data_IF_529008517860
#
_entry.id   IF_529008517860
#
_cell.length_a   1.000
_cell.length_b   1.000
_cell.length_c   1.000
_cell.angle_alpha   90.00
_cell.angle_beta   90.00
_cell.angle_gamma   90.00
#
_symmetry.space_group_name_H-M   'P 1'
#
loop_
_entity.id
_entity.type
_entity.pdbx_description
1 polymer ?
#
# COMPACT_ATOMS: atom_id res chain seq x y z
N UNK A 1 16.99 -12.20 2.23
CA UNK A 1 15.54 -12.20 2.77
C UNK A 1 14.67 -11.29 3.42
N UNK A 2 14.00 -10.45 2.46
CA UNK A 2 13.33 -9.50 3.59
C UNK A 2 12.30 -9.72 4.30
N UNK A 3 12.05 -9.45 5.49
CA UNK A 3 11.06 -9.72 6.11
C UNK A 3 9.62 -8.27 6.60
N UNK A 4 8.82 -8.16 5.85
CA UNK A 4 7.81 -6.86 6.32
C UNK A 4 7.57 -6.52 7.94
N UNK A 5 7.84 -5.12 8.46
CA UNK A 5 7.06 -4.66 9.53
C UNK A 5 5.64 -4.15 9.00
N UNK A 6 5.01 -5.32 10.39
CA UNK A 6 3.38 -5.00 9.96
C UNK A 6 2.69 -3.62 10.75
N UNK A 7 3.62 -3.40 11.96
CA UNK A 7 3.24 -2.46 12.93
C UNK A 7 4.31 -0.74 12.41
N UNK A 8 4.87 -0.88 11.34
CA UNK A 8 5.64 0.07 10.67
C UNK A 8 4.90 1.86 11.10
N UNK A 9 4.01 1.89 10.88
CA UNK A 9 3.05 2.85 11.11
C UNK A 9 1.80 3.31 12.26
N UNK A 10 1.81 2.31 12.86
CA UNK A 10 1.56 2.13 14.18
C UNK A 10 0.62 3.94 14.71
N UNK A 11 1.40 4.37 14.10
CA UNK A 11 1.64 5.67 14.94
C UNK A 11 0.77 7.12 13.87
N UNK A 12 0.84 6.76 12.30
CA UNK A 12 0.00 7.26 11.83
C UNK A 12 -1.38 7.31 11.81
N UNK A 13 -2.34 8.51 11.50
CA UNK A 13 -3.75 7.85 11.32
C UNK A 13 -4.34 7.30 10.57
N UNK A 14 -5.31 6.11 10.82
CA UNK A 14 -5.58 5.22 9.66
C UNK A 14 -6.34 6.11 8.70
N UNK A 15 -6.34 5.42 7.72
CA UNK A 15 -7.13 5.40 6.28
C UNK A 15 -8.58 5.36 6.74
N UNK A 16 -10.04 5.97 6.27
CA UNK A 16 -11.03 5.50 6.26
C UNK A 16 -11.46 3.92 6.28
N UNK A 17 -11.84 3.32 6.69
CA UNK A 17 -12.39 1.77 6.16
C UNK A 17 -11.72 1.00 6.89
N UNK A 18 -10.33 1.40 7.70
CA UNK A 18 -9.56 0.86 8.52
C UNK A 18 -9.67 -0.22 9.25
N UNK A 19 -9.59 -1.62 9.62
CA UNK A 19 -10.27 -1.93 10.34
C UNK A 19 -9.78 -2.02 11.73
N UNK A 20 -10.70 -2.05 12.86
CA UNK A 20 -9.95 -0.73 14.34
C UNK A 20 -9.15 -1.95 14.81
N UNK A 21 -8.31 -1.63 15.22
CA UNK A 21 -7.04 -2.44 15.73
C UNK A 21 -5.89 -2.89 14.91
N UNK A 22 -6.16 -2.85 13.94
CA UNK A 22 -5.28 -3.27 13.28
C UNK A 22 -3.85 -3.00 12.78
N UNK A 23 -2.84 -3.78 12.49
CA UNK A 23 -1.80 -3.14 12.14
C UNK A 23 -1.62 -2.87 10.69
N UNK A 24 -0.89 -1.77 10.58
CA UNK A 24 -0.80 -0.79 9.84
C UNK A 24 0.79 -0.41 9.40
N UNK A 25 1.30 -0.74 8.65
CA UNK A 25 2.75 -1.05 7.62
C UNK A 25 2.61 -0.43 6.07
N UNK A 26 2.18 0.01 6.01
CA UNK A 26 1.68 0.79 4.43
C UNK A 26 1.01 1.96 4.93
N UNK A 27 1.75 3.28 4.52
CA UNK A 27 1.61 4.45 4.29
C UNK A 27 1.24 5.05 2.75
N UNK A 28 0.30 5.46 2.94
CA UNK A 28 -0.53 6.13 1.33
C UNK A 28 -0.37 7.56 1.75
N UNK A 29 0.94 8.05 0.84
CA UNK A 29 0.53 9.95 0.92
C UNK A 29 0.33 10.13 -0.62
N UNK A 30 -0.73 11.11 -0.45
CA UNK A 30 -1.32 11.45 -1.92
C UNK A 30 -2.00 12.94 -1.36
N UNK A 31 -2.13 13.88 -2.74
CA UNK A 31 -3.34 14.94 -2.38
C UNK A 31 -2.90 15.58 -0.76
N UNK A 32 -1.52 15.84 -0.23
CA UNK A 32 -1.29 16.97 0.67
C UNK A 32 -1.26 15.91 1.69
N UNK A 33 -1.91 14.50 2.00
CA UNK A 33 -2.64 13.99 3.12
C UNK A 33 -1.63 12.61 3.16
N UNK A 34 -1.17 12.11 4.36
CA UNK A 34 -1.03 10.91 4.48
C UNK A 34 -1.77 9.97 5.55
N UNK A 35 -1.93 8.82 5.21
CA UNK A 35 -3.07 8.00 6.28
C UNK A 35 -2.04 6.63 5.94
N UNK A 36 -2.14 6.06 7.31
CA UNK A 36 -1.69 4.53 7.12
C UNK A 36 -2.82 3.27 6.65
N UNK A 37 -2.64 2.56 6.21
CA UNK A 37 -3.23 1.40 5.60
C UNK A 37 -3.16 0.08 6.33
N UNK A 38 -4.10 -0.71 6.97
CA UNK A 38 -4.17 -1.98 7.29
C UNK A 38 -3.19 -2.53 6.27
N UNK A 39 -2.69 -4.35 6.39
CA UNK A 39 -2.16 -4.68 5.69
C UNK A 39 -2.98 -5.63 4.86
N UNK A 40 -3.86 -5.91 5.29
CA UNK A 40 -5.28 -6.71 4.96
C UNK A 40 -6.49 -6.12 4.17
N UNK A 41 -6.85 -7.32 3.61
CA UNK A 41 -7.74 -7.04 2.53
C UNK A 41 -9.22 -6.54 3.08
N UNK A 42 -9.62 -4.96 3.38
CA UNK A 42 -10.50 -3.94 4.06
C UNK A 42 -11.05 -2.72 3.15
N UNK A 43 -11.51 -2.03 3.15
CA UNK A 43 -11.86 -0.87 2.52
C UNK A 43 -11.04 0.37 3.00
N UNK A 44 -9.80 -0.03 3.07
CA UNK A 44 -8.75 1.00 3.26
C UNK A 44 -7.63 0.96 2.34
N UNK A 45 -7.63 0.12 1.40
CA UNK A 45 -7.17 0.33 0.02
C UNK A 45 -5.93 -0.16 0.18
N UNK A 46 -5.12 -0.77 0.75
CA UNK A 46 -4.08 -1.53 1.15
C UNK A 46 -3.74 -2.62 1.74
N UNK A 47 -2.85 -3.75 1.13
CA UNK A 47 -2.62 -4.92 1.12
C UNK A 47 -1.19 -5.59 1.60
N UNK A 48 -0.67 -5.80 2.35
CA UNK A 48 1.02 -6.66 2.20
C UNK A 48 0.50 -8.10 1.73
N UNK A 49 1.04 -8.69 0.62
CA UNK A 49 0.94 -10.44 0.69
C UNK A 49 2.24 -11.15 0.56
N UNK A 50 2.70 -12.23 1.75
CA UNK A 50 3.90 -12.59 2.04
C UNK A 50 4.06 -13.29 0.90
N UNK A 51 5.63 -13.63 0.90
CA UNK A 51 6.47 -14.40 0.31
C UNK A 51 5.72 -15.31 -0.35
N UNK A 52 5.30 -15.83 -1.74
CA UNK A 52 4.92 -17.37 -2.42
C UNK A 52 3.52 -17.11 -2.30
N UNK A 53 2.77 -15.81 -2.01
CA UNK A 53 1.48 -15.27 -2.43
C UNK A 53 1.14 -14.67 -3.14
N UNK A 54 0.27 -14.87 -4.36
CA UNK A 54 -0.01 -14.30 -5.71
C UNK A 54 -0.98 -13.26 -4.94
N UNK A 55 -1.15 -11.99 -5.12
CA UNK A 55 -1.75 -10.80 -5.51
C UNK A 55 -2.83 -10.97 -6.30
N UNK A 56 -3.17 -11.65 -7.38
CA UNK A 56 -3.93 -12.23 -8.92
C UNK A 56 -4.97 -13.32 -7.76
N UNK A 57 -4.84 -13.78 -6.82
CA UNK A 57 -5.98 -14.55 -5.97
C UNK A 57 -6.73 -13.36 -5.68
N UNK A 58 -6.43 -12.27 -4.99
CA UNK A 58 -7.10 -11.05 -3.95
C UNK A 58 -7.79 -10.03 -5.49
N UNK A 59 -6.95 -10.12 -6.10
CA UNK A 59 -6.93 -8.84 -6.82
C UNK A 59 -6.27 -9.15 -8.89
N UNK A 60 -7.69 -9.98 -9.27
CA UNK A 60 -7.79 -10.68 -10.95
C UNK A 60 -6.74 -9.67 -11.50
N UNK A 61 -7.53 -8.68 -11.58
CA UNK A 61 -6.81 -7.47 -12.74
C UNK A 61 -5.38 -6.80 -12.54
N UNK A 62 -4.53 -7.17 -11.91
CA UNK A 62 -3.32 -7.17 -11.32
C UNK A 62 -2.57 -7.36 -12.06
N UNK A 63 -1.80 -6.58 -12.94
CA UNK A 63 -0.51 -7.78 -13.98
C UNK A 63 0.66 -7.68 -13.41
N UNK A 64 0.97 -8.69 -12.45
CA UNK A 64 2.36 -8.46 -11.84
C UNK A 64 3.33 -9.25 -12.07
N UNK A 65 4.65 -8.41 -13.07
CA UNK A 65 5.56 -9.07 -14.31
C UNK A 65 6.34 -10.36 -13.64
N UNK A 66 6.19 -10.72 -12.01
CA UNK A 66 7.42 -11.72 -11.94
C UNK A 66 6.65 -12.05 -10.65
N UNK A 67 7.24 -13.10 -10.22
CA UNK A 67 6.72 -13.80 -8.85
C UNK A 67 7.13 -13.25 -7.64
N UNK A 68 5.83 -13.61 -7.13
CA UNK A 68 6.20 -12.45 -5.48
C UNK A 68 7.23 -13.60 -4.65
N UNK A 69 8.47 -13.05 -4.38
CA UNK A 69 9.69 -13.61 -3.96
C UNK A 69 10.00 -13.40 -2.63
N UNK A 70 9.63 -12.19 -2.22
CA UNK A 70 10.07 -11.72 -1.13
C UNK A 70 8.96 -10.53 -0.59
N UNK A 71 7.45 -10.81 -0.66
CA UNK A 71 6.82 -10.16 -0.48
C UNK A 71 5.67 -8.79 -1.63
N UNK A 72 5.31 -8.87 -1.23
CA UNK A 72 4.01 -7.45 -2.13
C UNK A 72 3.03 -6.70 -1.28
N UNK A 73 3.60 -5.91 -1.87
CA UNK A 73 2.32 -4.52 -1.47
C UNK A 73 1.37 -4.45 -2.07
N UNK A 74 0.20 -4.12 -2.33
CA UNK A 74 -0.76 -3.91 -3.31
C UNK A 74 -1.22 -2.51 -2.25
N UNK A 75 -1.50 -1.64 -3.58
CA UNK A 75 -2.20 -0.30 -3.39
C UNK A 75 -3.48 0.10 -4.00
N UNK A 76 -4.34 0.12 -3.67
CA UNK A 76 -5.76 0.88 -5.05
C UNK A 76 -5.64 2.30 -4.69
N UNK A 77 -5.68 3.36 -5.50
CA UNK A 77 -5.11 4.15 -5.95
C UNK A 77 -6.57 5.53 -6.51
N UNK A 78 -7.46 4.23 -6.58
CA UNK A 78 -8.63 4.44 -7.43
C UNK A 78 -8.08 5.53 -8.76
N UNK A 79 -8.95 6.21 -9.61
CA UNK A 79 -8.37 7.18 -10.63
C UNK A 79 -7.88 8.20 -10.12
N UNK A 80 -6.21 8.52 -11.05
CA UNK A 80 -5.67 9.26 -10.61
C UNK A 80 -6.01 10.90 -12.05
N UNK A 81 -6.08 11.54 -11.52
CA UNK A 81 -5.89 12.71 -13.02
C UNK A 81 -4.38 12.68 -13.34
N UNK A 82 -4.64 12.91 -14.63
CA UNK A 82 -3.31 12.56 -15.68
C UNK A 82 -2.33 13.56 -15.62
N UNK A 83 -1.36 13.46 -14.90
CA UNK A 83 -0.50 14.39 -14.66
C UNK A 83 0.37 15.28 -16.16
N UNK A 84 0.09 16.61 -16.14
CA UNK A 84 1.13 17.07 -17.06
C UNK A 84 1.87 17.61 -16.83
N UNK A 85 2.70 18.00 -15.97
CA UNK A 85 3.56 18.67 -14.95
C UNK A 85 4.08 17.98 -13.65
N UNK A 86 5.32 18.29 -12.99
CA UNK A 86 5.30 17.88 -11.97
C UNK A 86 4.79 18.69 -10.93
N UNK A 87 4.27 18.12 -10.06
CA UNK A 87 3.03 18.53 -9.16
C UNK A 87 1.99 18.63 -9.45
N UNK A 88 1.42 18.97 -11.06
CA UNK A 88 0.49 19.45 -11.73
C UNK A 88 -0.56 18.10 -12.14
N UNK A 89 -1.36 18.46 -12.06
CA UNK A 89 -2.42 18.16 -10.53
C UNK A 89 -2.14 18.01 -9.64
N UNK A 90 -2.24 18.61 -7.98
CA UNK A 90 -1.91 18.36 -7.06
C UNK A 90 -2.52 16.60 -6.55
N UNK A 91 -3.85 16.22 -7.14
CA UNK A 91 -4.13 15.03 -7.07
C UNK A 91 -2.91 14.23 -7.83
N UNK A 92 -2.16 13.98 -8.62
CA UNK A 92 -1.73 13.16 -9.86
C UNK A 92 -0.43 12.71 -9.17
N UNK A 93 -0.31 13.00 -7.98
CA UNK A 93 1.63 12.69 -7.02
C UNK A 93 1.01 12.28 -5.80
N UNK A 94 2.01 11.44 -6.01
CA UNK A 94 2.67 10.50 -4.41
C UNK A 94 3.31 9.58 -4.01
N UNK A 95 3.40 9.01 -2.37
CA UNK A 95 4.21 7.84 -2.57
C UNK A 95 3.47 6.92 -2.25
N UNK A 96 3.82 5.73 -1.95
CA UNK A 96 4.03 4.79 -0.87
C UNK A 96 4.76 4.82 0.24
N UNK A 97 4.62 4.47 1.02
CA UNK A 97 5.74 3.91 2.04
C UNK A 97 5.59 2.58 2.75
N UNK A 98 6.50 1.43 2.84
CA UNK A 98 6.55 0.77 3.48
C UNK A 98 7.81 0.23 4.27
N UNK A 99 8.11 -0.37 5.37
CA UNK A 99 8.93 -0.96 5.88
C UNK A 99 9.56 -2.54 5.89
N UNK A 100 10.63 -3.21 5.40
CA UNK A 100 11.04 -4.52 5.62
C UNK A 100 12.47 -4.48 6.29
N UNK A 101 12.96 -6.04 7.49
CA UNK A 101 14.06 -5.73 7.66
C UNK A 101 14.94 -6.79 6.59
N UNK A 102 16.25 -6.32 6.20
CA UNK A 102 17.25 -7.27 5.74
C UNK A 102 17.92 -8.27 6.78
N UNK A 103 17.97 -9.34 6.58
CA UNK A 103 19.31 -10.26 7.14
C UNK A 103 20.33 -10.16 6.87
#
# INVERSE_FOLDING_TARGET
MLTFIPTAFNSIPPASGSLPGADRGIVLSHNGNSVSLSNSKDDDFGQYFPPGVDPKIVYPQINCSGSNTNGAVVVNLGDLPNATNSGTPIGSYGFVRFRGKVK
#
